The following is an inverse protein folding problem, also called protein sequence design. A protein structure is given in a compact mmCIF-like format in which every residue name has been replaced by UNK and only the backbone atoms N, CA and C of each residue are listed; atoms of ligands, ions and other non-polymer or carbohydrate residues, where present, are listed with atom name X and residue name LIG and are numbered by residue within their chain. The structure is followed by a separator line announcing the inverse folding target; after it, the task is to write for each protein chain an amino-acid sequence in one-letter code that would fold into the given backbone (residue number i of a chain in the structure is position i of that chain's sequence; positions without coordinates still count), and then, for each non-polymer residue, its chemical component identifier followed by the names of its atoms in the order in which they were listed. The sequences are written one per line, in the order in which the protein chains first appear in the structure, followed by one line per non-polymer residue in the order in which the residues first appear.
data_IF_533692433362
#
_entry.id   IF_533692433362
#
_cell.length_a   1.000
_cell.length_b   1.000
_cell.length_c   1.000
_cell.angle_alpha   90.00
_cell.angle_beta   90.00
_cell.angle_gamma   90.00
#
_symmetry.space_group_name_H-M   'P 1'
#
loop_
_entity.id
_entity.type
_entity.pdbx_description
1 polymer ?
#
# COMPACT_ATOMS: atom_id res chain seq x y z
N UNK A 1 -14.22 -15.74 -19.80
CA UNK A 1 -15.61 -14.96 -18.23
C UNK A 1 -14.03 -14.41 -17.38
N UNK A 2 -14.61 -12.99 -17.25
CA UNK A 2 -13.88 -12.49 -16.35
C UNK A 2 -14.76 -12.67 -15.22
N UNK A 3 -13.85 -12.90 -14.03
CA UNK A 3 -15.04 -12.92 -12.94
C UNK A 3 -15.61 -11.71 -12.27
N UNK A 4 -16.73 -11.66 -12.39
CA UNK A 4 -17.22 -10.27 -11.35
C UNK A 4 -16.49 -10.75 -9.90
N UNK A 5 -15.60 -10.08 -9.71
CA UNK A 5 -15.31 -9.84 -8.03
C UNK A 5 -15.58 -8.99 -7.75
N UNK A 6 -17.04 -9.60 -6.61
CA UNK A 6 -17.62 -8.71 -6.05
C UNK A 6 -16.82 -7.42 -5.44
N UNK A 7 -17.69 -6.20 -5.39
CA UNK A 7 -16.77 -5.08 -5.19
C UNK A 7 -16.48 -5.77 -3.34
N UNK A 8 -15.23 -4.60 -3.38
CA UNK A 8 -14.60 -4.58 -1.90
C UNK A 8 -15.33 -4.09 -0.85
N UNK A 9 -15.61 -3.90 -0.06
CA UNK A 9 -16.27 -3.14 0.80
C UNK A 9 -15.24 -1.33 0.63
N UNK A 10 -16.24 -0.62 0.96
CA UNK A 10 -15.70 0.57 1.18
C UNK A 10 -14.73 0.90 2.63
N UNK A 11 -13.55 1.39 2.05
CA UNK A 11 -12.55 1.92 3.48
C UNK A 11 -13.10 2.96 4.38
N UNK A 12 -12.97 2.64 5.61
CA UNK A 12 -13.55 3.46 6.74
C UNK A 12 -12.44 4.72 6.98
N UNK A 13 -11.12 4.15 7.04
CA UNK A 13 -10.60 5.38 7.60
C UNK A 13 -9.47 6.45 6.86
N UNK A 14 -9.28 8.05 7.17
CA UNK A 14 -9.27 8.52 5.75
C UNK A 14 -7.54 8.18 5.81
N UNK A 15 -6.96 7.82 6.68
CA UNK A 15 -5.54 7.30 7.02
C UNK A 15 -4.78 6.64 6.45
N UNK A 16 -4.10 6.52 5.21
CA UNK A 16 -3.48 5.67 3.95
C UNK A 16 -3.06 4.53 4.75
N UNK A 17 -2.33 4.38 5.78
CA UNK A 17 -2.14 3.28 6.49
C UNK A 17 -2.72 2.34 7.49
N UNK A 18 -3.67 3.38 7.76
CA UNK A 18 -5.12 2.32 8.54
C UNK A 18 -5.65 2.39 6.89
N UNK A 19 -6.11 3.03 6.27
CA UNK A 19 -6.54 1.92 4.89
C UNK A 19 -6.05 0.54 4.30
N UNK A 20 -4.98 0.60 4.37
CA UNK A 20 -4.36 -0.23 3.99
C UNK A 20 -4.13 -1.40 4.72
N UNK A 21 -4.51 -1.32 6.53
CA UNK A 21 -4.67 -2.49 7.37
C UNK A 21 -6.09 -3.01 7.45
N UNK A 22 -6.71 -1.94 7.09
CA UNK A 22 -8.34 -2.97 7.01
C UNK A 22 -8.33 -3.39 5.55
N UNK A 23 -7.80 -3.45 4.33
CA UNK A 23 -7.63 -4.13 3.19
C UNK A 23 -6.91 -5.38 3.57
N UNK A 24 -5.57 -5.41 4.06
CA UNK A 24 -5.12 -6.55 4.33
C UNK A 24 -5.60 -7.50 5.41
N UNK A 25 -5.93 -6.85 6.63
CA UNK A 25 -7.73 -7.68 7.25
C UNK A 25 -8.43 -8.60 6.91
N UNK A 26 -9.33 -7.35 5.48
CA UNK A 26 -9.88 -7.96 4.70
C UNK A 26 -9.97 -9.25 4.35
N UNK A 27 -8.90 -9.01 3.93
CA UNK A 27 -8.30 -10.39 2.24
C UNK A 27 -7.55 -11.26 3.58
N UNK A 28 -7.78 -11.24 4.66
CA UNK A 28 -6.81 -11.96 5.64
C UNK A 28 -5.42 -12.63 5.61
N UNK A 29 -4.97 -11.77 5.15
CA UNK A 29 -3.61 -11.84 5.05
C UNK A 29 -2.79 -12.33 6.83
N UNK A 30 -1.85 -12.75 6.80
CA UNK A 30 -1.26 -12.48 8.31
C UNK A 30 -0.96 -11.46 9.00
N UNK A 31 -1.03 -10.93 9.90
CA UNK A 31 -0.31 -10.16 10.87
C UNK A 31 1.32 -9.63 10.47
N UNK A 32 1.81 -10.74 9.95
CA UNK A 32 3.42 -10.60 9.85
C UNK A 32 3.81 -9.89 8.31
N UNK A 33 2.60 -10.57 7.50
CA UNK A 33 2.42 -9.72 6.22
C UNK A 33 1.79 -8.34 6.37
N UNK A 34 0.91 -8.03 7.51
CA UNK A 34 0.59 -6.19 7.78
C UNK A 34 1.61 -5.57 7.97
N UNK A 35 2.42 -6.15 8.57
CA UNK A 35 3.81 -5.50 9.43
C UNK A 35 4.45 -4.51 8.59
N UNK A 36 5.38 -6.17 7.51
CA UNK A 36 5.67 -5.66 6.43
C UNK A 36 5.49 -5.00 5.27
N UNK A 37 4.13 -4.61 5.02
CA UNK A 37 3.40 -3.86 4.46
C UNK A 37 3.35 -2.42 4.42
N UNK A 38 3.11 -2.42 5.81
CA UNK A 38 3.12 -1.00 6.25
C UNK A 38 4.39 -0.32 6.76
N UNK A 39 5.62 -1.45 7.23
CA UNK A 39 7.06 -0.85 7.02
C UNK A 39 7.27 -0.14 5.56
N UNK A 40 7.30 -1.18 4.50
CA UNK A 40 7.36 -0.69 3.18
C UNK A 40 6.41 0.60 2.74
N UNK A 41 5.33 0.30 2.49
CA UNK A 41 4.13 1.63 2.21
C UNK A 41 4.62 3.12 3.24
N UNK A 42 4.87 2.80 4.36
CA UNK A 42 5.87 3.93 5.04
C UNK A 42 7.74 4.31 4.75
N UNK A 43 7.88 3.76 4.33
CA UNK A 43 9.29 4.16 3.65
C UNK A 43 9.31 4.62 2.50
N UNK A 44 8.39 4.40 1.31
CA UNK A 44 7.79 4.69 0.29
C UNK A 44 7.49 5.95 0.28
N UNK A 45 6.68 6.54 1.23
CA UNK A 45 5.86 8.00 1.41
C UNK A 45 6.79 8.59 1.78
N UNK A 46 7.93 8.36 2.58
CA UNK A 46 8.86 9.13 3.01
C UNK A 46 9.94 9.27 2.09
N UNK A 47 10.32 8.10 1.58
CA UNK A 47 11.46 8.67 0.21
C UNK A 47 11.39 9.73 -0.76
N UNK A 48 9.68 9.36 -1.18
CA UNK A 48 8.56 10.82 -1.95
C UNK A 48 8.65 12.09 -1.18
N UNK A 49 9.09 12.22 0.02
CA UNK A 49 9.04 13.85 0.42
C UNK A 49 7.38 13.54 1.25
N UNK A 50 6.94 12.76 1.87
CA UNK A 50 5.46 12.59 2.24
C UNK A 50 4.13 13.47 1.21
N UNK A 51 4.35 12.74 0.07
CA UNK A 51 3.37 13.00 -0.59
C UNK A 51 2.85 11.60 -1.16
N UNK A 52 1.08 11.83 -0.88
CA UNK A 52 -0.08 10.55 -0.75
C UNK A 52 0.63 9.95 -2.03
N UNK A 53 0.48 8.63 -1.61
CA UNK A 53 0.57 7.55 -2.67
C UNK A 53 -0.49 7.65 -4.11
N UNK A 54 -1.91 8.08 -3.73
CA UNK A 54 -2.15 7.60 -5.25
C UNK A 54 -1.53 8.74 -6.48
N UNK A 55 -0.88 9.93 -5.93
CA UNK A 55 -0.21 10.94 -6.53
C UNK A 55 0.94 10.25 -7.53
N UNK A 56 1.86 9.21 -6.40
CA UNK A 56 2.80 8.39 -7.30
C UNK A 56 2.82 7.33 -7.98
N UNK A 57 3.79 7.53 -9.42
CA UNK A 57 3.13 5.91 -10.16
C UNK A 57 4.34 5.14 -10.22
N UNK A 58 4.21 4.48 -11.36
CA UNK A 58 5.22 3.84 -11.65
C UNK A 58 6.75 4.20 -11.72
N UNK A 59 7.02 5.65 -12.41
CA UNK A 59 8.53 6.16 -12.24
C UNK A 59 8.81 6.40 -10.65
N UNK A 60 7.90 6.91 -9.79
CA UNK A 60 8.31 7.10 -8.12
C UNK A 60 8.72 5.39 -7.66
N UNK A 61 8.00 4.06 -8.02
CA UNK A 61 8.29 2.73 -7.81
C UNK A 61 9.78 2.64 -8.01
N UNK A 62 9.80 2.66 -9.78
CA UNK A 62 11.07 2.38 -9.35
C UNK A 62 12.17 3.05 -8.90
N UNK A 63 12.33 4.54 -9.09
CA UNK A 63 12.87 4.75 -8.09
C UNK A 63 13.17 4.50 -6.78
N UNK A 64 12.19 4.39 -5.83
CA UNK A 64 12.38 3.53 -5.05
C UNK A 64 13.02 2.23 -4.50
N UNK A 65 12.52 1.15 -5.34
CA UNK A 65 13.22 0.02 -5.57
C UNK A 65 14.66 -0.18 -6.14
N UNK A 66 15.39 0.98 -7.11
CA UNK A 66 16.56 1.70 -7.75
C UNK A 66 17.14 1.79 -5.79
N UNK A 67 16.97 2.73 -5.37
CA UNK A 67 17.00 3.32 -4.19
C UNK A 67 17.36 2.35 -3.00
N UNK A 68 16.50 1.08 -3.04
CA UNK A 68 16.63 -0.26 -2.38
C UNK A 68 17.76 -1.15 -2.52
N UNK A 69 18.08 -1.29 -3.95
CA UNK A 69 19.08 -1.94 -4.51
C UNK A 69 20.32 -1.78 -4.51
N UNK A 70 20.86 -0.46 -4.00
CA UNK A 70 22.37 0.40 -3.66
C UNK A 70 22.54 0.48 -2.34
#
# INVERSE_FOLDING_TARGET
MKTATAPLPPLRSVKVLDQLRERIRYLHYSLRTEQAYVHWVRAFIRFHGVRHPATLGSSEVEAFLSWLAN
#
